data_IF_964663663730
#
_entry.id   IF_964663663730
#
_cell.length_a   1.000
_cell.length_b   1.000
_cell.length_c   1.000
_cell.angle_alpha   90.00
_cell.angle_beta   90.00
_cell.angle_gamma   90.00
#
_symmetry.space_group_name_H-M   'P 1'
#
loop_
_entity.id
_entity.type
_entity.pdbx_description
1 polymer ?
#
# COMPACT_ATOMS: atom_id res chain seq x y z
N UNK A 1 37.37 -7.62 -21.01
CA UNK A 1 36.76 -7.15 -20.07
C UNK A 1 35.93 -8.19 -19.33
N UNK A 2 36.19 -7.82 -17.97
CA UNK A 2 35.20 -8.56 -17.39
C UNK A 2 33.54 -8.56 -17.74
N UNK A 3 33.15 -9.60 -17.85
CA UNK A 3 31.45 -9.06 -18.14
C UNK A 3 30.95 -8.22 -16.69
N UNK A 4 30.26 -7.36 -17.09
CA UNK A 4 29.53 -6.21 -15.63
C UNK A 4 29.04 -7.65 -14.62
N UNK A 5 29.48 -7.55 -13.67
CA UNK A 5 28.66 -8.04 -12.53
C UNK A 5 27.07 -8.15 -12.73
N UNK A 6 26.23 -9.55 -13.07
CA UNK A 6 24.70 -9.83 -13.32
C UNK A 6 24.09 -9.38 -12.17
N UNK A 7 23.75 -8.49 -11.99
CA UNK A 7 23.01 -7.80 -10.92
C UNK A 7 21.72 -8.52 -10.97
N UNK A 8 21.19 -9.52 -9.99
CA UNK A 8 19.80 -9.94 -10.40
C UNK A 8 18.84 -8.86 -10.34
N UNK A 9 17.42 -9.18 -10.79
CA UNK A 9 17.18 -8.14 -10.94
C UNK A 9 15.86 -7.77 -9.37
N UNK A 10 15.53 -6.69 -9.12
CA UNK A 10 15.32 -6.02 -7.79
C UNK A 10 13.68 -7.17 -7.29
N UNK A 11 14.09 -7.63 -6.57
CA UNK A 11 12.78 -8.24 -5.46
C UNK A 11 11.73 -7.80 -5.13
N UNK A 12 10.71 -7.28 -5.90
CA UNK A 12 9.04 -6.37 -4.86
C UNK A 12 8.45 -7.41 -4.59
N UNK A 13 8.42 -7.00 -2.88
CA UNK A 13 7.31 -7.48 -2.19
C UNK A 13 6.57 -6.40 -1.28
N UNK A 14 5.08 -6.53 -1.88
CA UNK A 14 4.19 -5.60 -1.45
C UNK A 14 3.15 -5.97 -0.14
N UNK A 15 3.33 -5.18 0.41
CA UNK A 15 2.08 -4.95 1.76
C UNK A 15 0.74 -4.38 1.60
N UNK A 16 -0.33 -5.25 1.88
CA UNK A 16 -0.83 -4.51 1.39
C UNK A 16 -2.46 -4.67 2.46
N UNK A 17 -3.69 -4.10 2.80
CA UNK A 17 -4.53 -4.19 3.72
C UNK A 17 -5.16 -3.30 3.87
N UNK A 18 -6.05 -2.89 4.95
CA UNK A 18 -7.10 -1.60 5.27
C UNK A 18 -6.01 -0.89 6.00
N UNK A 19 -6.34 0.70 6.08
CA UNK A 19 -5.83 1.60 6.20
C UNK A 19 -5.56 1.84 7.71
N UNK A 20 -4.38 1.73 8.56
CA UNK A 20 -4.36 1.74 9.84
C UNK A 20 -4.01 0.32 10.03
N UNK A 21 -3.96 -0.37 9.05
CA UNK A 21 -3.52 -1.93 9.89
C UNK A 21 -2.19 -2.30 10.84
N UNK A 22 -1.38 -1.52 10.09
CA UNK A 22 -0.09 -1.34 10.81
C UNK A 22 1.08 -1.84 9.32
N UNK A 23 0.40 -1.87 8.59
CA UNK A 23 1.96 -1.34 7.06
C UNK A 23 2.70 -1.52 7.21
N UNK A 24 2.39 0.16 7.19
CA UNK A 24 4.10 1.13 7.18
C UNK A 24 4.75 0.97 8.26
N UNK A 25 4.48 0.62 9.45
CA UNK A 25 5.48 0.32 10.56
C UNK A 25 5.84 -1.32 10.26
N UNK A 26 5.13 -2.16 9.90
CA UNK A 26 5.66 -3.09 8.92
C UNK A 26 6.75 -3.22 8.10
N UNK A 27 6.55 -2.11 7.37
CA UNK A 27 7.11 -2.24 6.40
C UNK A 27 8.72 -1.35 6.50
N UNK A 28 8.91 -0.53 7.74
CA UNK A 28 9.72 0.34 7.92
C UNK A 28 10.66 -0.32 8.77
N UNK A 29 10.19 -1.11 9.75
CA UNK A 29 10.83 -2.73 10.40
C UNK A 29 11.23 -3.51 9.29
N UNK A 30 10.54 -3.96 8.17
CA UNK A 30 11.63 -4.72 7.17
C UNK A 30 12.66 -4.31 6.78
N UNK A 31 12.47 -2.66 5.88
CA UNK A 31 13.67 -2.23 5.68
C UNK A 31 14.61 -1.99 6.38
N UNK A 32 14.38 -1.76 7.87
CA UNK A 32 15.45 -2.03 8.41
C UNK A 32 16.03 -3.25 9.06
N UNK A 33 15.29 -4.13 8.81
CA UNK A 33 16.02 -5.29 9.46
C UNK A 33 16.88 -5.80 7.88
N UNK A 34 16.13 -5.75 6.52
CA UNK A 34 16.99 -5.85 5.33
C UNK A 34 18.19 -4.81 5.15
N UNK A 35 18.16 -3.92 5.71
CA UNK A 35 19.29 -3.03 5.65
C UNK A 35 20.48 -3.44 7.00
N UNK A 36 21.54 -4.27 6.38
CA UNK A 36 22.48 -5.15 7.36
C UNK A 36 23.58 -4.09 7.46
N UNK A 37 23.84 -3.82 8.40
CA UNK A 37 25.26 -2.68 9.05
C UNK A 37 26.50 -3.63 8.31
N UNK A 38 26.51 -4.76 8.02
CA UNK A 38 28.00 -5.12 7.18
C UNK A 38 27.68 -5.56 5.48
N UNK A 39 28.45 -4.81 5.21
CA UNK A 39 28.95 -5.02 3.21
C UNK A 39 28.66 -6.42 2.83
N UNK A 40 29.30 -7.63 3.59
CA UNK A 40 28.92 -9.21 3.53
C UNK A 40 27.92 -9.66 4.24
N UNK A 41 26.29 -9.94 4.14
CA UNK A 41 25.88 -9.75 2.46
C UNK A 41 26.19 -8.58 2.13
N UNK A 42 25.86 -8.60 0.37
CA UNK A 42 25.23 -7.42 0.04
C UNK A 42 23.78 -7.57 -0.24
N UNK A 43 23.25 -6.67 0.50
CA UNK A 43 21.69 -6.70 0.50
C UNK A 43 21.59 -4.92 0.67
N UNK A 44 20.84 -4.28 -0.37
CA UNK A 44 19.98 -3.11 -0.15
C UNK A 44 18.75 -3.30 -0.03
N UNK A 45 17.81 -2.40 0.95
CA UNK A 45 16.38 -2.15 0.99
C UNK A 45 15.90 -1.02 0.18
N UNK A 46 14.99 -1.09 0.07
CA UNK A 46 14.07 0.10 -0.87
C UNK A 46 12.69 -0.02 -0.11
N UNK A 47 12.29 1.49 0.34
CA UNK A 47 10.64 1.70 0.93
C UNK A 47 10.16 2.27 -0.09
N UNK A 48 8.86 2.14 -0.35
CA UNK A 48 8.14 2.42 -1.47
C UNK A 48 6.74 2.93 -0.77
N UNK A 49 5.96 3.79 -0.68
CA UNK A 49 4.92 4.19 -0.01
C UNK A 49 3.76 4.14 -1.28
N UNK A 50 2.46 3.70 -1.34
CA UNK A 50 1.74 3.88 -1.99
C UNK A 50 0.65 5.45 -1.95
N UNK A 51 0.82 6.17 -1.23
CA UNK A 51 0.42 7.66 -0.30
C UNK A 51 1.19 8.72 -1.58
N UNK A 52 2.69 8.18 -1.99
CA UNK A 52 3.51 8.91 -2.52
C UNK A 52 2.68 9.01 -3.85
N UNK A 53 2.09 8.43 -4.56
CA UNK A 53 1.31 8.47 -5.57
C UNK A 53 -0.38 8.78 -5.45
N UNK A 54 -0.50 9.34 -4.47
CA UNK A 54 -1.72 10.46 -4.70
C UNK A 54 -1.62 11.39 -5.89
N UNK A 55 -2.99 11.89 -6.10
CA UNK A 55 -2.86 12.67 -7.22
C UNK A 55 -3.12 13.86 -6.29
N UNK A 56 -2.53 15.28 -6.94
CA UNK A 56 -3.04 16.64 -5.81
C UNK A 56 -4.25 16.72 -5.76
N UNK A 57 -4.73 17.42 -4.48
CA UNK A 57 -5.91 17.66 -3.76
C UNK A 57 -7.19 17.97 -4.91
N UNK A 58 -6.57 19.35 -5.68
CA UNK A 58 -7.68 19.85 -7.11
C UNK A 58 -7.89 18.40 -7.62
N UNK A 59 -7.28 17.27 -7.71
CA UNK A 59 -7.56 16.01 -8.51
C UNK A 59 -8.25 14.49 -8.00
N UNK A 60 -8.67 15.05 -6.28
CA UNK A 60 -8.73 14.09 -6.30
C UNK A 60 -10.20 13.77 -6.18
N UNK A 61 -10.85 12.93 -6.71
CA UNK A 61 -12.19 12.06 -6.74
C UNK A 61 -13.39 12.41 -5.49
N UNK A 62 -14.52 13.14 -5.81
CA UNK A 62 -15.21 13.38 -5.03
C UNK A 62 -16.58 12.62 -5.02
N UNK A 63 -16.85 12.26 -3.90
CA UNK A 63 -18.22 11.37 -3.46
C UNK A 63 -19.45 12.08 -2.93
N UNK A 64 -20.87 11.55 -3.31
CA UNK A 64 -21.37 12.32 -2.44
C UNK A 64 -22.20 11.31 -1.68
N UNK A 65 -22.48 11.95 -0.34
CA UNK A 65 -23.03 11.01 0.80
C UNK A 65 -24.30 10.84 0.74
N UNK A 66 -25.24 10.18 1.53
CA UNK A 66 -26.51 9.87 1.36
C UNK A 66 -27.30 11.28 1.84
N UNK A 67 -26.43 11.74 2.62
CA UNK A 67 -26.74 12.91 3.46
C UNK A 67 -27.01 14.07 2.06
N UNK A 68 -26.13 14.01 1.30
CA UNK A 68 -26.36 15.59 -0.08
C UNK A 68 -24.63 15.54 0.22
N UNK A 69 -24.18 15.58 1.42
CA UNK A 69 -22.64 15.87 1.75
C UNK A 69 -21.83 15.39 0.60
N UNK A 70 -21.14 16.66 0.22
CA UNK A 70 -19.71 16.26 -1.16
C UNK A 70 -18.56 16.20 -0.29
N UNK A 71 -17.81 14.84 -0.34
CA UNK A 71 -16.63 15.18 0.23
C UNK A 71 -15.61 14.36 -0.91
N UNK A 72 -14.19 14.56 -0.78
CA UNK A 72 -13.31 13.68 -1.46
C UNK A 72 -13.13 12.80 -0.97
N UNK A 73 -12.78 11.84 -1.96
CA UNK A 73 -12.37 10.72 -1.73
C UNK A 73 -11.01 10.14 -1.89
N UNK A 74 -10.19 10.11 -0.59
CA UNK A 74 -9.34 9.54 -0.89
C UNK A 74 -8.81 8.22 -1.03
N UNK A 75 -9.65 7.55 -0.35
CA UNK A 75 -9.37 5.78 -0.50
C UNK A 75 -10.26 5.43 -1.69
N UNK A 76 -9.60 5.34 -2.94
CA UNK A 76 -10.14 5.03 -4.24
C UNK A 76 -8.74 4.93 -5.09
N UNK A 77 -8.89 3.87 -6.03
CA UNK A 77 -8.21 3.51 -6.85
C UNK A 77 -8.09 5.07 -7.72
N UNK A 78 -9.08 5.79 -7.93
CA UNK A 78 -8.65 7.22 -8.56
C UNK A 78 -8.52 8.30 -8.15
N UNK A 79 -8.09 7.89 -6.66
CA UNK A 79 -7.46 8.78 -6.02
C UNK A 79 -5.57 8.39 -6.43
N UNK A 80 -5.20 7.84 -6.70
CA UNK A 80 -3.80 7.51 -7.08
C UNK A 80 -3.42 7.22 -8.57
N UNK A 81 -2.34 7.57 -8.74
CA UNK A 81 -1.43 7.90 -10.21
C UNK A 81 -0.78 6.46 -10.35
N UNK A 82 -1.83 5.38 -10.87
CA UNK A 82 -1.60 4.17 -10.97
C UNK A 82 -0.35 3.73 -12.12
N UNK A 83 -0.88 4.85 -12.98
CA UNK A 83 0.47 4.43 -14.25
C UNK A 83 2.15 4.52 -13.51
N UNK A 84 2.10 5.93 -12.71
CA UNK A 84 3.29 6.07 -12.19
C UNK A 84 3.71 5.02 -11.80
N UNK A 85 2.53 4.53 -10.76
CA UNK A 85 3.41 3.55 -9.49
C UNK A 85 3.93 2.56 -10.11
N UNK A 86 2.61 1.53 -11.34
CA UNK A 86 3.45 1.15 -12.07
C UNK A 86 4.96 1.19 -12.62
N UNK A 87 4.82 2.34 -13.08
CA UNK A 87 6.50 2.67 -14.27
C UNK A 87 7.46 2.67 -12.81
N UNK A 88 7.14 3.46 -11.98
CA UNK A 88 8.39 3.27 -10.92
C UNK A 88 8.75 1.84 -10.40
N UNK A 89 7.59 1.01 -10.01
CA UNK A 89 7.98 -0.32 -10.22
C UNK A 89 8.70 -1.13 -10.78
N UNK A 90 8.27 -0.83 -12.69
CA UNK A 90 9.36 -1.85 -13.49
C UNK A 90 10.79 -0.63 -13.48
N UNK A 91 10.61 0.42 -13.18
CA UNK A 91 12.19 1.04 -12.60
C UNK A 91 12.78 0.37 -11.88
N UNK A 92 12.48 0.14 -10.53
CA UNK A 92 12.65 -0.27 -9.56
C UNK A 92 13.54 -1.74 -9.60
N UNK A 93 12.56 -2.30 -10.62
CA UNK A 93 13.09 -4.21 -11.24
C UNK A 93 14.14 -4.03 -11.75
N UNK A 94 14.31 -3.32 -12.03
CA UNK A 94 15.32 -2.89 -13.45
C UNK A 94 16.81 -2.08 -12.86
N UNK A 95 16.74 -1.32 -12.87
CA UNK A 95 17.84 -0.18 -11.74
C UNK A 95 17.85 -0.61 -10.71
N UNK A 96 17.50 -1.31 -9.38
CA UNK A 96 17.83 -1.09 -8.03
C UNK A 96 17.47 -0.12 -7.21
N UNK A 97 16.87 1.03 -7.50
CA UNK A 97 17.29 2.22 -6.79
C UNK A 97 15.83 2.78 -7.01
N UNK A 98 15.06 3.72 -6.51
CA UNK A 98 14.02 5.04 -6.52
C UNK A 98 14.24 5.85 -7.93
N UNK A 99 13.09 5.48 -8.74
CA UNK A 99 13.53 6.72 -9.80
C UNK A 99 13.86 8.22 -9.31
N UNK A 100 14.13 9.00 -9.51
CA UNK A 100 14.91 10.02 -9.00
C UNK A 100 13.88 11.15 -9.07
N UNK A 101 12.18 10.61 -9.77
CA UNK A 101 11.52 11.47 -9.68
C UNK A 101 10.40 11.47 -8.15
N UNK A 102 10.61 9.94 -7.68
CA UNK A 102 9.46 9.97 -6.70
C UNK A 102 10.44 10.28 -4.83
N UNK A 103 9.64 11.25 -5.19
CA UNK A 103 10.16 11.26 -3.37
C UNK A 103 9.13 11.11 -2.52
N UNK A 104 9.47 10.65 -1.23
CA UNK A 104 8.41 10.08 -0.26
C UNK A 104 7.95 11.39 0.44
N UNK A 105 7.49 11.21 0.52
CA UNK A 105 6.17 12.21 1.30
C UNK A 105 5.76 11.69 2.87
N UNK A 106 5.51 10.70 2.88
CA UNK A 106 5.32 9.52 3.98
C UNK A 106 6.60 9.80 5.27
N UNK A 107 7.46 9.88 5.00
CA UNK A 107 8.52 9.89 5.46
C UNK A 107 8.51 11.06 6.11
N UNK A 108 8.29 12.40 5.73
CA UNK A 108 7.79 13.52 6.05
C UNK A 108 7.02 13.42 7.42
N UNK A 109 5.89 12.83 7.16
CA UNK A 109 4.63 12.87 8.40
C UNK A 109 4.71 12.33 9.35
N UNK A 110 6.40 11.65 9.59
CA UNK A 110 6.44 11.44 10.69
C UNK A 110 7.67 12.27 11.32
N UNK A 111 7.74 13.26 10.77
CA UNK A 111 8.77 14.42 11.49
C UNK A 111 8.50 15.63 11.57
N UNK A 112 7.12 15.41 11.30
CA UNK A 112 6.35 17.46 11.86
C UNK A 112 6.21 17.18 13.49
N UNK A 113 6.90 18.30 14.02
CA UNK A 113 7.11 18.78 15.67
C UNK A 113 5.82 19.19 16.07
N UNK A 114 5.17 18.13 17.18
CA UNK A 114 3.78 18.34 17.79
C UNK A 114 3.93 19.53 18.44
N UNK A 115 3.16 20.82 17.53
CA UNK A 115 3.07 22.57 18.30
C UNK A 115 2.15 22.18 18.94
N UNK A 116 1.86 21.54 20.26
CA UNK A 116 0.86 22.05 21.16
C UNK A 116 1.67 22.17 22.57
N UNK A 117 1.17 23.63 22.98
CA UNK A 117 1.97 23.83 24.27
C UNK A 117 1.00 23.05 25.52
N UNK A 118 1.63 22.08 25.91
CA UNK A 118 1.30 21.20 26.86
C UNK A 118 2.07 20.33 27.45
N UNK A 119 2.69 20.68 28.74
CA UNK A 119 3.84 19.96 29.15
C UNK A 119 4.23 17.90 29.22
N UNK A 120 4.78 17.41 28.05
CA UNK A 120 5.07 15.85 28.20
C UNK A 120 6.20 15.82 27.05
N UNK A 121 7.26 15.30 27.60
CA UNK A 121 8.36 14.73 26.35
C UNK A 121 7.48 13.25 26.09
N UNK A 122 6.65 13.75 24.78
CA UNK A 122 6.66 12.84 23.94
C UNK A 122 7.62 12.50 22.31
N UNK A 123 8.42 11.42 23.07
CA UNK A 123 8.76 10.48 21.67
C UNK A 123 7.18 9.84 21.86
N UNK A 124 6.88 10.08 20.41
CA UNK A 124 5.84 9.58 19.29
C UNK A 124 5.19 8.00 20.31
N UNK A 125 4.81 7.65 20.91
CA UNK A 125 4.38 6.69 21.98
C UNK A 125 3.00 6.27 21.85
N UNK A 126 3.07 5.13 21.16
CA UNK A 126 1.57 4.30 21.08
C UNK A 126 1.55 3.06 19.71
N UNK A 127 2.60 2.97 19.08
CA UNK A 127 2.33 2.17 17.76
C UNK A 127 4.30 1.40 18.12
N UNK A 128 3.95 0.26 18.71
CA UNK A 128 4.89 -0.53 17.75
C UNK A 128 6.33 -0.84 18.13
N UNK A 129 6.87 -0.12 19.38
CA UNK A 129 8.47 0.04 19.86
C UNK A 129 8.71 -1.51 19.69
N UNK A 130 9.58 -2.34 18.48
CA UNK A 130 9.62 -3.66 18.60
C UNK A 130 11.79 -3.28 19.41
N UNK A 131 11.66 -4.64 20.60
CA UNK A 131 12.79 -3.91 20.95
C UNK A 131 14.04 -4.46 20.05
N UNK A 132 15.33 -3.23 20.35
CA UNK A 132 16.07 -3.54 19.87
C UNK A 132 16.67 -4.90 19.56
N UNK A 133 16.86 -5.66 20.86
CA UNK A 133 17.50 -7.06 20.63
C UNK A 133 16.47 -8.48 19.49
N UNK A 134 15.20 -7.66 19.25
CA UNK A 134 14.59 -8.94 18.16
C UNK A 134 14.61 -8.10 16.94
N UNK A 135 15.11 -7.04 16.50
CA UNK A 135 15.47 -6.42 15.39
C UNK A 135 17.55 -6.99 15.47
N UNK A 136 18.02 -7.29 16.04
CA UNK A 136 19.63 -7.50 15.65
C UNK A 136 19.23 -8.78 15.95
N UNK A 137 18.37 -9.78 16.54
CA UNK A 137 18.37 -11.08 16.04
C UNK A 137 17.45 -11.66 14.64
N UNK A 138 16.66 -10.80 13.86
CA UNK A 138 16.28 -11.54 12.68
C UNK A 138 17.19 -10.49 11.79
N UNK A 139 17.87 -9.75 12.50
CA UNK A 139 19.15 -8.99 11.20
C UNK A 139 20.24 -10.53 11.35
N UNK A 140 20.79 -10.86 12.42
CA UNK A 140 21.15 -11.94 12.52
C UNK A 140 21.08 -13.05 11.36
N UNK A 141 19.16 -13.44 11.41
CA UNK A 141 18.99 -14.75 10.78
C UNK A 141 18.58 -14.48 8.99
N UNK A 142 18.45 -13.24 8.49
CA UNK A 142 18.42 -12.67 7.40
C UNK A 142 20.04 -13.02 7.03
N UNK A 143 20.71 -12.41 7.66
CA UNK A 143 22.44 -12.97 7.43
C UNK A 143 22.75 -13.97 7.00
N UNK A 144 22.23 -14.61 8.03
CA UNK A 144 22.97 -16.12 8.13
C UNK A 144 21.76 -17.23 7.08
N UNK A 145 20.90 -16.51 6.65
CA UNK A 145 20.49 -17.15 5.35
C UNK A 145 20.51 -16.65 3.94
N UNK A 146 20.98 -15.39 4.21
CA UNK A 146 21.50 -14.91 2.24
C UNK A 146 22.94 -15.87 2.58
N UNK A 147 23.93 -15.59 3.65
CA UNK A 147 25.43 -16.15 3.41
C UNK A 147 25.00 -17.58 2.86
N UNK A 148 24.11 -18.50 3.44
CA UNK A 148 23.87 -19.80 2.92
C UNK A 148 23.78 -20.38 1.88
N UNK A 149 22.89 -18.91 0.84
CA UNK A 149 22.28 -19.11 -0.44
C UNK A 149 23.52 -18.58 -1.25
N UNK A 150 24.25 -18.13 -0.96
CA UNK A 150 25.18 -18.10 -1.96
C UNK A 150 25.22 -16.56 -2.75
N UNK A 151 24.22 -15.85 -1.54
CA UNK A 151 23.60 -14.58 -2.53
C UNK A 151 24.52 -13.29 -2.67
N UNK A 152 24.88 -13.51 -4.29
CA UNK A 152 25.58 -11.99 -4.60
C UNK A 152 24.83 -10.61 -3.93
N UNK A 153 25.40 -9.61 -4.74
CA UNK A 153 24.65 -8.38 -4.30
C UNK A 153 23.39 -8.83 -4.60
N UNK A 154 22.44 -8.43 -3.91
CA UNK A 154 20.82 -8.11 -4.26
C UNK A 154 20.21 -7.01 -3.46
N UNK A 155 18.67 -6.35 -4.40
CA UNK A 155 18.16 -5.68 -3.68
C UNK A 155 16.80 -6.26 -3.74
N UNK A 156 15.81 -5.59 -3.03
CA UNK A 156 14.66 -6.06 -2.19
C UNK A 156 13.62 -4.38 -1.72
N UNK A 157 12.80 -4.77 -2.80
CA UNK A 157 12.08 -3.59 -2.78
C UNK A 157 10.85 -3.47 -2.07
N UNK A 158 10.43 -2.73 -0.53
CA UNK A 158 9.06 -3.39 0.04
C UNK A 158 8.37 -2.01 -0.53
N UNK A 159 6.60 -2.15 -1.26
CA UNK A 159 5.95 -1.34 -1.67
C UNK A 159 4.84 -1.65 -0.33
N UNK A 160 4.40 -0.66 -0.19
CA UNK A 160 3.52 -0.63 0.96
C UNK A 160 1.77 0.09 1.00
N UNK A 161 0.86 0.00 0.71
CA UNK A 161 -0.37 0.72 0.50
C UNK A 161 -1.61 -0.11 0.93
N UNK A 162 -3.00 0.84 0.95
CA UNK A 162 -4.18 -0.13 0.95
C UNK A 162 -4.75 -0.61 -0.11
N UNK A 163 -4.21 -0.37 -1.42
CA UNK A 163 -4.82 -0.73 -2.39
C UNK A 163 -3.41 -1.27 -3.58
N UNK A 164 -2.80 -2.24 -3.24
CA UNK A 164 -2.16 -2.64 -4.28
C UNK A 164 -2.57 -4.36 -4.85
N UNK A 165 -3.26 -4.50 -4.83
CA UNK A 165 -3.68 -5.92 -5.57
C UNK A 165 -4.74 -6.10 -6.26
N UNK A 166 -4.69 -6.38 -7.48
CA UNK A 166 -6.10 -6.89 -8.41
C UNK A 166 -6.57 -8.22 -7.96
N UNK A 167 -7.73 -8.97 -8.24
CA UNK A 167 -8.20 -10.13 -8.73
C UNK A 167 -7.00 -11.19 -9.20
N UNK A 168 -7.36 -12.20 -9.42
CA UNK A 168 -6.61 -13.32 -10.23
C UNK A 168 -7.53 -13.47 -11.45
N UNK A 169 -6.60 -13.49 -12.51
CA UNK A 169 -6.52 -12.94 -13.72
C UNK A 169 -7.79 -13.89 -14.56
N UNK A 170 -7.42 -15.05 -14.08
CA UNK A 170 -8.19 -16.74 -14.31
C UNK A 170 -7.80 -17.39 -13.38
N UNK A 171 -8.57 -18.72 -13.27
CA UNK A 171 -8.26 -19.65 -12.42
C UNK A 171 -6.71 -20.05 -13.04
N UNK A 172 -6.04 -20.93 -12.53
CA UNK A 172 -4.54 -21.58 -13.08
C UNK A 172 -4.89 -22.20 -13.86
N UNK A 173 -4.42 -21.94 -14.99
CA UNK A 173 -4.26 -22.46 -16.22
C UNK A 173 -5.14 -22.06 -17.24
N UNK A 174 -6.03 -20.97 -17.09
CA UNK A 174 -6.93 -20.53 -18.13
C UNK A 174 -6.79 -19.15 -18.50
N UNK A 175 -6.63 -18.86 -19.54
CA UNK A 175 -6.93 -17.23 -20.25
C UNK A 175 -7.63 -16.39 -19.45
N UNK A 176 -6.70 -15.41 -19.29
CA UNK A 176 -7.62 -13.92 -18.18
C UNK A 176 -8.63 -13.82 -19.23
N UNK A 177 -9.98 -13.27 -18.11
CA UNK A 177 -10.42 -12.13 -18.03
C UNK A 177 -10.42 -11.23 -18.66
N UNK A 178 -11.15 -10.50 -20.01
CA UNK A 178 -10.85 -9.02 -20.33
C UNK A 178 -11.15 -8.23 -18.95
N UNK A 179 -12.58 -8.18 -18.28
CA UNK A 179 -12.20 -7.60 -16.96
C UNK A 179 -11.24 -7.56 -16.02
N UNK A 180 -11.00 -9.03 -15.74
CA UNK A 180 -9.50 -8.96 -14.85
C UNK A 180 -8.49 -8.50 -15.47
N UNK A 181 -8.25 -8.49 -16.70
CA UNK A 181 -6.97 -7.77 -18.34
C UNK A 181 -7.05 -6.34 -17.60
N UNK A 182 -8.57 -5.61 -17.48
CA UNK A 182 -8.88 -4.35 -17.31
C UNK A 182 -8.83 -4.14 -16.03
N UNK A 183 -8.65 -4.56 -14.96
CA UNK A 183 -8.46 -4.27 -13.84
C UNK A 183 -7.69 -3.27 -13.27
N UNK A 184 -8.03 -2.07 -13.15
CA UNK A 184 -7.15 -0.64 -12.46
C UNK A 184 -5.75 -0.87 -12.06
N UNK A 185 -5.64 -2.08 -11.00
CA UNK A 185 -4.43 -2.71 -10.58
C UNK A 185 -4.04 -3.47 -10.61
N UNK A 186 -4.19 -4.04 -11.89
CA UNK A 186 -3.70 -4.87 -12.85
C UNK A 186 -2.22 -5.21 -12.99
N UNK A 187 -1.51 -3.69 -13.88
CA UNK A 187 -0.60 -3.60 -14.04
C UNK A 187 0.49 -3.74 -12.46
N UNK A 188 -0.18 -2.87 -11.36
CA UNK A 188 0.63 -2.76 -10.23
C UNK A 188 0.81 -4.03 -9.91
N UNK A 189 -0.04 -4.92 -9.76
CA UNK A 189 -0.20 -6.47 -8.89
C UNK A 189 0.79 -7.48 -9.83
N UNK A 190 0.70 -6.84 -11.03
CA UNK A 190 2.07 -7.76 -12.11
C UNK A 190 3.53 -7.46 -11.82
N UNK A 191 3.77 -6.56 -11.00
CA UNK A 191 4.94 -5.81 -10.83
C UNK A 191 5.47 -6.53 -9.08
N UNK A 192 4.53 -7.08 -8.65
CA UNK A 192 4.73 -7.90 -6.81
C UNK A 192 5.59 -9.02 -7.53
N UNK A 193 6.51 -9.36 -6.54
CA UNK A 193 7.31 -10.71 -6.64
C UNK A 193 6.28 -11.60 -5.51
N UNK A 194 6.44 -10.10 -4.24
CA UNK A 194 5.18 -11.15 -3.05
C UNK A 194 4.47 -10.05 -2.61
N UNK A 195 3.56 -11.12 -2.46
CA UNK A 195 2.17 -10.09 -1.96
C UNK A 195 1.65 -10.61 -0.35
N UNK A 196 1.94 -9.85 0.58
CA UNK A 196 1.47 -10.06 2.28
C UNK A 196 0.29 -9.44 2.01
N UNK A 197 -0.51 -9.88 2.33
CA UNK A 197 -1.71 -9.04 3.23
C UNK A 197 -1.75 -8.96 4.57
N UNK A 198 -2.07 -8.10 5.42
CA UNK A 198 -2.15 -7.90 6.70
C UNK A 198 -4.11 -7.29 6.90
N UNK A 199 -4.48 -8.50 7.47
CA UNK A 199 -5.88 -8.15 7.52
C UNK A 199 -6.15 -7.31 9.15
N UNK A 200 -6.91 -6.64 9.21
CA UNK A 200 -7.24 -5.90 10.61
C UNK A 200 -8.38 -5.34 10.68
N UNK A 201 -9.27 -5.93 11.84
CA UNK A 201 -10.84 -5.65 12.57
C UNK A 201 -11.08 -4.33 12.13
N UNK A 202 -12.48 -3.87 11.84
CA UNK A 202 -12.97 -2.48 11.27
C UNK A 202 -12.86 -1.95 12.17
N UNK A 203 -13.32 -2.06 14.03
CA UNK A 203 -13.34 -1.57 15.02
C UNK A 203 -12.03 -0.85 15.62
N UNK A 204 -10.36 -1.86 15.29
CA UNK A 204 -9.51 -0.98 15.11
C UNK A 204 -8.85 -0.17 14.28
N UNK A 205 -9.31 -0.39 13.01
CA UNK A 205 -8.81 0.73 11.65
C UNK A 205 -9.12 1.47 12.31
N UNK A 206 -10.88 1.73 12.74
CA UNK A 206 -11.45 3.11 12.90
C UNK A 206 -10.85 3.78 14.03
N UNK A 207 -10.79 3.08 15.06
CA UNK A 207 -10.25 3.94 16.10
C UNK A 207 -8.82 4.28 15.99
N UNK A 208 -8.09 3.89 15.08
CA UNK A 208 -6.71 4.30 14.73
C UNK A 208 -6.63 5.70 14.19
N UNK A 209 -7.94 5.15 12.64
CA UNK A 209 -7.91 6.43 12.21
C UNK A 209 -8.37 7.50 13.08
N UNK A 210 -9.31 7.57 13.10
CA UNK A 210 -10.32 9.05 14.00
C UNK A 210 -9.04 9.73 15.10
N UNK A 211 -7.98 8.45 15.64
CA UNK A 211 -7.22 9.55 16.57
C UNK A 211 -5.51 10.21 15.61
N UNK A 212 -5.98 9.60 14.40
CA UNK A 212 -4.66 10.59 13.45
C UNK A 212 -4.80 11.97 13.52
N UNK A 213 -3.71 13.14 13.69
CA UNK A 213 -4.12 14.52 13.25
C UNK A 213 -4.06 15.09 12.15
N UNK A 214 -3.76 13.96 11.06
CA UNK A 214 -3.90 14.33 9.81
C UNK A 214 -2.72 13.72 8.77
N UNK A 215 -2.93 13.70 7.80
CA UNK A 215 -2.13 13.85 6.42
C UNK A 215 -1.29 14.97 6.08
N UNK A 216 0.09 14.66 5.62
CA UNK A 216 0.18 15.77 4.27
C UNK A 216 -0.37 15.46 3.15
N UNK A 217 -1.01 15.96 2.10
CA UNK A 217 -1.13 16.27 0.85
C UNK A 217 -0.78 17.01 0.03
N UNK A 218 -0.62 17.29 -1.42
CA UNK A 218 -0.11 18.20 -1.96
C UNK A 218 -1.22 18.73 -3.30
N UNK A 219 -0.47 20.21 -3.12
CA UNK A 219 -1.55 20.86 -3.80
C UNK A 219 -2.35 21.60 -3.72
N UNK A 220 -3.44 23.00 -3.95
CA UNK A 220 -4.17 23.74 -3.71
C UNK A 220 -5.60 22.98 -3.05
N UNK A 221 -5.90 22.99 -2.09
CA UNK A 221 -7.28 22.59 -1.60
C UNK A 221 -8.50 23.16 -2.43
N UNK A 222 -9.22 22.36 -2.95
CA UNK A 222 -10.32 22.68 -3.88
C UNK A 222 -11.23 23.87 -3.98
N UNK A 223 -11.10 24.79 -5.16
CA UNK A 223 -11.70 25.99 -4.72
C UNK A 223 -13.09 25.60 -4.18
N UNK A 224 -13.99 26.27 -3.23
CA UNK A 224 -15.64 26.61 -3.18
C UNK A 224 -16.54 26.32 -4.40
N UNK A 225 -16.80 25.91 -5.12
CA UNK A 225 -17.93 26.19 -6.64
C UNK A 225 -19.08 26.43 -6.02
N UNK A 226 -19.06 28.26 -5.71
CA UNK A 226 -20.53 28.46 -6.04
C UNK A 226 -21.20 28.06 -7.12
N UNK A 227 -22.31 28.10 -6.97
CA UNK A 227 -23.10 27.38 -7.76
C UNK A 227 -23.33 28.13 -9.29
N UNK A 228 -22.77 28.09 -9.88
CA UNK A 228 -22.83 28.74 -11.45
C UNK A 228 -23.10 27.96 -12.49
N UNK A 229 -24.26 27.25 -13.33
CA UNK A 229 -24.58 26.28 -14.18
C UNK A 229 -24.46 27.37 -15.04
N UNK A 230 -23.94 26.36 -16.22
CA UNK A 230 -23.84 26.52 -17.19
C UNK A 230 -22.90 25.69 -18.32
N UNK A 231 -23.72 24.77 -18.81
CA UNK A 231 -22.79 23.66 -19.63
C UNK A 231 -22.04 24.14 -20.93
N UNK A 232 -20.97 23.23 -20.91
CA UNK A 232 -20.14 23.10 -22.69
C UNK A 232 -19.11 22.16 -22.31
N UNK A 233 -19.94 21.19 -24.00
CA UNK A 233 -19.49 20.75 -24.15
C UNK A 233 -17.88 21.10 -24.77
N UNK A 234 -16.39 20.38 -25.06
CA UNK A 234 -16.38 20.01 -26.53
C UNK A 234 -14.50 20.39 -26.27
N UNK A 235 -13.80 19.37 -26.57
CA UNK A 235 -12.63 19.93 -27.05
C UNK A 235 -11.52 18.19 -26.86
N UNK A 236 -11.81 17.39 -27.98
CA UNK A 236 -10.70 15.65 -27.82
C UNK A 236 -9.14 16.12 -27.59
N UNK A 237 -8.81 15.73 -26.99
CA UNK A 237 -6.78 15.34 -26.62
C UNK A 237 -6.73 14.33 -27.32
N UNK A 238 -5.75 14.57 -28.51
CA UNK A 238 -4.72 13.80 -29.44
C UNK A 238 -4.04 13.29 -28.33
N UNK A 239 -4.12 11.70 -28.17
CA UNK A 239 -2.95 10.96 -27.69
C UNK A 239 -1.49 10.90 -28.31
N UNK A 240 -0.72 11.68 -27.37
CA UNK A 240 0.45 12.30 -27.27
C UNK A 240 1.14 10.83 -26.78
N UNK A 241 2.17 10.29 -27.11
CA UNK A 241 2.84 9.42 -26.34
C UNK A 241 3.40 9.47 -24.95
N UNK A 242 2.45 9.55 -24.39
CA UNK A 242 3.21 10.06 -22.72
C UNK A 242 4.19 9.64 -21.77
N UNK A 243 4.64 9.48 -22.03
CA UNK A 243 5.94 8.31 -21.81
C UNK A 243 5.91 9.33 -20.65
N UNK A 244 5.88 8.72 -19.38
CA UNK A 244 6.26 8.75 -18.04
C UNK A 244 7.59 9.27 -18.04
N UNK A 245 8.44 10.64 -17.89
CA UNK A 245 9.79 10.83 -17.57
C UNK A 245 9.30 10.44 -15.77
N UNK A 246 10.38 9.09 -16.06
CA UNK A 246 11.26 8.77 -14.17
C UNK A 246 12.30 9.51 -13.85
N UNK A 247 13.35 10.38 -14.09
CA UNK A 247 13.97 10.47 -14.48
C UNK A 247 14.63 12.19 -14.42
N UNK A 248 13.33 12.78 -14.88
CA UNK A 248 12.91 14.32 -13.96
C UNK A 248 12.61 14.86 -12.95
N UNK A 249 12.79 16.00 -12.76
CA UNK A 249 12.91 16.34 -10.64
C UNK A 249 11.36 16.17 -10.71
N UNK A 250 10.84 16.31 -9.58
CA UNK A 250 10.07 16.40 -8.78
C UNK A 250 8.82 17.56 -9.17
N UNK A 251 7.89 17.43 -9.70
CA UNK A 251 7.12 18.58 -10.32
C UNK A 251 5.78 18.54 -9.87
N UNK A 252 5.81 18.32 -8.78
CA UNK A 252 4.28 18.17 -8.43
C UNK A 252 4.48 19.39 -6.93
N UNK A 253 2.79 19.80 -7.19
CA UNK A 253 2.74 21.00 -6.17
C UNK A 253 3.28 21.02 -4.70
N UNK A 254 3.24 22.22 -4.10
CA UNK A 254 3.64 22.07 -2.98
C UNK A 254 2.52 21.14 -1.86
N UNK A 255 3.29 21.44 -0.63
CA UNK A 255 2.42 20.04 0.56
C UNK A 255 1.41 21.24 1.11
N UNK A 256 0.47 20.22 0.89
CA UNK A 256 -1.02 20.62 2.31
C UNK A 256 -0.96 19.99 3.14
N UNK A 257 -2.25 19.95 3.84
CA UNK A 257 -2.87 18.84 4.86
C UNK A 257 -3.97 18.74 4.99
N UNK A 258 -4.35 17.30 5.00
CA UNK A 258 -5.55 16.74 5.29
C UNK A 258 -6.20 16.86 6.74
N UNK A 259 -7.08 16.40 7.24
CA UNK A 259 -7.84 16.11 8.17
C UNK A 259 -9.35 15.36 7.99
N UNK A 260 -9.27 14.02 8.46
CA UNK A 260 -10.97 13.06 7.98
C UNK A 260 -11.47 13.72 8.40
N UNK A 261 -12.57 14.40 7.89
CA UNK A 261 -13.94 14.85 8.23
C UNK A 261 -14.56 13.45 9.06
N UNK A 262 -15.46 13.90 10.38
CA UNK A 262 -16.37 13.31 11.69
C UNK A 262 -17.20 12.38 10.36
N UNK A 263 -17.39 11.03 10.54
CA UNK A 263 -17.98 10.00 10.05
C UNK A 263 -16.89 9.46 8.70
N UNK A 264 -15.86 10.18 8.44
CA UNK A 264 -15.56 9.41 6.61
C UNK A 264 -14.59 8.06 7.31
N UNK A 265 -14.75 7.45 7.83
CA UNK A 265 -14.26 6.47 8.36
C UNK A 265 -15.37 5.42 7.60
N UNK A 266 -16.67 5.27 8.46
CA UNK A 266 -17.85 4.73 8.02
C UNK A 266 -18.26 4.95 6.62
N UNK A 267 -18.57 6.08 6.57
CA UNK A 267 -19.22 6.40 4.76
C UNK A 267 -18.59 6.36 3.92
N UNK A 268 -16.79 6.28 4.03
CA UNK A 268 -15.90 6.46 2.45
C UNK A 268 -14.94 5.22 2.79
N UNK A 269 -14.18 5.40 4.05
CA UNK A 269 -13.03 4.65 4.13
C UNK A 269 -13.21 2.74 3.91
N UNK A 270 -14.03 2.78 5.07
CA UNK A 270 -14.51 1.21 5.13
C UNK A 270 -15.23 0.75 3.88
N UNK A 271 -16.20 1.01 3.37
CA UNK A 271 -17.18 1.19 2.39
C UNK A 271 -16.11 1.01 1.21
N UNK A 272 -15.32 1.57 0.77
CA UNK A 272 -13.93 1.34 0.22
C UNK A 272 -13.53 0.45 0.03
N UNK A 273 -13.07 0.11 1.21
CA UNK A 273 -11.77 -1.07 0.97
C UNK A 273 -12.43 -2.20 1.47
N UNK A 274 -13.83 -2.27 1.76
CA UNK A 274 -14.21 -3.68 1.37
C UNK A 274 -15.26 -3.84 0.21
N UNK A 275 -15.54 -2.97 -0.69
CA UNK A 275 -15.58 -3.26 -1.93
C UNK A 275 -14.60 -3.65 -3.05
N UNK A 276 -13.53 -2.90 -2.69
CA UNK A 276 -12.50 -3.00 -3.82
C UNK A 276 -11.71 -4.30 -3.37
N UNK A 277 -12.02 -4.79 -1.98
CA UNK A 277 -11.28 -6.08 -1.62
C UNK A 277 -12.55 -7.43 -1.71
N UNK A 278 -13.51 -6.91 -2.32
CA UNK A 278 -14.79 -8.07 -2.15
C UNK A 278 -14.31 -9.29 -2.30
N UNK A 279 -13.36 -9.38 -3.32
CA UNK A 279 -12.92 -10.33 -4.16
C UNK A 279 -11.95 -11.34 -3.21
N UNK A 280 -11.33 -11.28 -2.26
CA UNK A 280 -10.77 -11.32 -1.46
C UNK A 280 -10.76 -11.40 -0.02
N UNK A 281 -11.97 -10.67 0.34
CA UNK A 281 -12.59 -10.61 1.66
C UNK A 281 -13.53 -11.54 1.51
N UNK A 282 -13.85 -12.55 3.06
CA UNK A 282 -15.16 -13.65 2.81
C UNK A 282 -16.10 -12.93 3.71
N UNK A 283 -17.80 -13.44 3.77
CA UNK A 283 -17.72 -12.96 5.12
C UNK A 283 -18.08 -13.93 6.14
N UNK A 284 -18.18 -12.79 7.10
CA UNK A 284 -18.11 -13.20 8.74
C UNK A 284 -18.66 -14.36 9.34
N UNK A 285 -19.76 -14.70 9.41
CA UNK A 285 -19.89 -15.87 8.71
C UNK A 285 -19.98 -17.36 8.18
N UNK A 286 -19.40 -18.05 8.24
CA UNK A 286 -19.26 -19.39 7.58
C UNK A 286 -20.28 -19.80 7.45
N UNK A 287 -20.17 -19.61 5.49
CA UNK A 287 -21.10 -19.87 4.54
C UNK A 287 -20.45 -21.11 3.56
N UNK A 288 -21.34 -22.13 2.72
CA UNK A 288 -20.91 -22.72 1.64
C UNK A 288 -20.63 -21.76 0.69
N UNK A 289 -20.96 -20.26 0.58
CA UNK A 289 -21.28 -19.44 -0.67
C UNK A 289 -19.93 -18.44 -0.27
N UNK A 290 -18.82 -18.98 -0.55
CA UNK A 290 -17.81 -17.94 -0.03
C UNK A 290 -18.23 -16.42 -1.61
N UNK A 291 -18.42 -17.18 -2.54
CA UNK A 291 -18.40 -16.13 -4.00
C UNK A 291 -19.57 -15.15 -3.16
N UNK A 292 -20.58 -15.27 -2.18
CA UNK A 292 -21.52 -14.39 -2.29
C UNK A 292 -21.01 -12.72 -1.66
N UNK A 293 -19.87 -12.09 -1.76
CA UNK A 293 -19.66 -11.22 -1.72
C UNK A 293 -19.54 -10.15 -2.97
N UNK A 294 -18.92 -11.34 -4.13
CA UNK A 294 -18.47 -10.87 -5.17
C UNK A 294 -20.16 -10.81 -6.12
N UNK A 295 -21.38 -11.06 -5.99
CA UNK A 295 -22.77 -11.29 -6.21
C UNK A 295 -23.15 -9.76 -5.19
N UNK A 296 -23.05 -9.22 -4.88
CA UNK A 296 -23.33 -8.18 -3.90
C UNK A 296 -22.77 -6.54 -4.85
N UNK A 297 -23.91 -5.58 -5.15
CA UNK A 297 -22.77 -4.23 -5.50
C UNK A 297 -23.45 -2.84 -4.49
N UNK A 298 -24.66 -3.34 -3.62
CA UNK A 298 -24.70 -2.74 -2.70
C UNK A 298 -23.62 -2.40 -1.38
N UNK A 299 -23.23 -1.21 -1.49
CA UNK A 299 -21.73 -1.05 -0.53
C UNK A 299 -22.15 -1.71 1.04
N UNK A 300 -23.54 -1.11 1.66
CA UNK A 300 -24.04 -1.26 2.60
C UNK A 300 -24.45 -2.48 3.11
N UNK A 301 -24.73 -3.47 2.27
CA UNK A 301 -24.68 -4.67 2.35
C UNK A 301 -23.88 -5.68 2.19
N UNK A 302 -22.33 -4.84 1.46
CA UNK A 302 -21.27 -5.67 1.42
C UNK A 302 -20.62 -5.31 2.94
N UNK A 303 -20.43 -4.28 3.69
CA UNK A 303 -20.21 -4.14 4.78
C UNK A 303 -20.48 -4.96 6.20
N UNK A 304 -22.47 -4.63 5.88
CA UNK A 304 -22.78 -5.97 7.06
C UNK A 304 -22.33 -7.48 6.85
N UNK A 305 -22.33 -8.14 5.49
CA UNK A 305 -22.04 -9.10 5.31
C UNK A 305 -20.39 -9.75 5.78
N UNK A 306 -19.16 -8.86 5.35
CA UNK A 306 -17.99 -8.81 6.02
C UNK A 306 -17.56 -8.82 7.21
N UNK A 307 -18.25 -7.78 7.99
CA UNK A 307 -18.67 -7.16 9.15
C UNK A 307 -16.79 -6.71 9.89
N UNK A 308 -16.44 -7.83 10.63
CA UNK A 308 -15.05 -7.18 11.21
C UNK A 308 -14.12 -7.14 9.98
N UNK A 309 -14.45 -7.44 8.89
CA UNK A 309 -13.53 -7.91 7.65
C UNK A 309 -11.72 -8.51 8.18
N UNK A 310 -12.23 -9.73 8.79
CA UNK A 310 -10.56 -10.19 9.11
C UNK A 310 -10.11 -11.27 8.42
N UNK A 311 -11.49 -11.68 7.91
CA UNK A 311 -11.60 -13.26 7.11
C UNK A 311 -11.33 -13.06 5.74
N UNK A 312 -10.36 -13.67 5.23
CA UNK A 312 -9.74 -13.69 3.83
C UNK A 312 -9.84 -14.94 3.52
N UNK A 313 -9.66 -15.13 1.90
CA UNK A 313 -9.46 -15.98 1.03
C UNK A 313 -7.92 -16.55 1.12
N UNK A 314 -7.30 -17.66 1.42
CA UNK A 314 -6.04 -18.37 1.39
C UNK A 314 -5.96 -18.34 0.05
N UNK A 315 -6.35 -18.59 -1.21
CA UNK A 315 -6.20 -19.04 -2.30
C UNK A 315 -6.39 -18.29 -3.38
N UNK A 316 -6.51 -17.00 -3.19
CA UNK A 316 -6.35 -15.90 -3.82
C UNK A 316 -5.03 -15.37 -4.78
N UNK A 317 -4.14 -15.94 -4.62
CA UNK A 317 -2.63 -15.45 -4.79
C UNK A 317 -1.82 -14.52 -3.82
N UNK A 318 -2.32 -14.69 -2.80
CA UNK A 318 -1.97 -13.45 -1.55
C UNK A 318 -1.17 -14.39 -0.31
N UNK A 319 -0.34 -13.90 0.32
CA UNK A 319 0.01 -14.57 1.41
C UNK A 319 -0.62 -13.75 2.83
N UNK A 320 -1.55 -14.19 3.06
CA UNK A 320 -2.36 -13.89 4.51
C UNK A 320 -1.38 -14.03 5.72
N UNK A 321 -1.19 -12.80 6.21
CA UNK A 321 -0.58 -12.25 7.94
C UNK A 321 -1.54 -13.29 9.12
N UNK A 322 -0.89 -14.00 9.47
CA UNK A 322 -1.26 -14.71 10.81
C UNK A 322 -2.37 -14.19 11.93
N UNK A 323 -3.19 -14.77 12.22
CA UNK A 323 -4.03 -14.62 13.46
C UNK A 323 -5.17 -13.04 12.94
N UNK A 324 -5.23 -12.82 12.17
CA UNK A 324 -6.63 -12.57 11.40
C UNK A 324 -6.49 -10.69 12.07
N UNK A 325 -5.01 -10.31 12.15
CA UNK A 325 -4.37 -8.93 12.68
C UNK A 325 -4.71 -8.67 14.38
N UNK A 326 -5.08 -9.86 15.02
CA UNK A 326 -4.74 -10.09 16.65
C UNK A 326 -3.28 -9.89 16.87
N UNK A 327 -2.40 -10.77 16.05
CA UNK A 327 -1.32 -10.88 16.28
C UNK A 327 0.05 -10.10 16.88
N UNK A 328 0.68 -10.05 17.76
CA UNK A 328 1.51 -8.94 18.06
C UNK A 328 2.16 -8.95 17.03
N UNK A 329 3.08 -7.81 17.05
CA UNK A 329 4.34 -6.62 15.77
C UNK A 329 5.62 -7.89 15.90
N UNK A 330 5.70 -8.35 17.07
CA UNK A 330 6.71 -9.34 16.57
C UNK A 330 6.47 -10.78 15.95
N UNK A 331 5.46 -11.25 16.57
CA UNK A 331 5.13 -12.43 15.87
C UNK A 331 5.33 -12.09 14.40
N UNK A 332 4.32 -11.04 13.17
CA UNK A 332 3.80 -10.81 12.61
C UNK A 332 5.34 -10.43 11.81
N UNK A 333 6.04 -9.68 12.32
CA UNK A 333 7.37 -9.23 11.97
C UNK A 333 8.29 -10.31 11.80
N UNK A 334 8.34 -11.67 12.46
CA UNK A 334 9.14 -13.29 12.24
C UNK A 334 8.49 -13.11 11.26
N UNK A 335 7.10 -13.61 11.13
CA UNK A 335 6.80 -14.03 9.85
C UNK A 335 6.73 -13.24 8.28
N UNK A 336 7.05 -12.08 8.67
CA UNK A 336 7.10 -11.33 7.64
C UNK A 336 8.68 -11.45 7.13
N UNK A 337 9.23 -11.38 7.83
CA UNK A 337 10.62 -11.57 7.76
C UNK A 337 11.06 -13.20 6.78
N UNK A 338 9.92 -14.20 7.26
CA UNK A 338 10.46 -15.55 6.82
C UNK A 338 9.78 -15.71 5.54
N UNK A 339 8.48 -15.47 5.24
CA UNK A 339 8.24 -14.91 3.92
C UNK A 339 9.20 -14.19 2.58
N UNK A 340 9.64 -12.92 2.84
CA UNK A 340 10.39 -12.05 2.37
C UNK A 340 11.63 -13.42 2.17
N UNK A 341 12.24 -13.84 3.08
CA UNK A 341 13.27 -14.99 2.79
C UNK A 341 12.98 -16.32 1.61
N UNK A 342 11.82 -16.48 1.76
CA UNK A 342 11.25 -17.41 0.90
C UNK A 342 11.35 -17.03 -0.55
N UNK A 343 10.80 -15.54 -0.79
CA UNK A 343 10.70 -14.96 -2.06
C UNK A 343 12.33 -14.75 -2.76
N UNK A 344 13.70 -14.34 -2.11
CA UNK A 344 14.65 -14.05 -2.33
C UNK A 344 15.46 -15.31 -2.06
N UNK A 345 15.23 -16.79 -1.87
CA UNK A 345 15.35 -18.05 -2.39
C UNK A 345 15.21 -18.45 -3.45
N UNK A 346 13.43 -18.67 -4.24
CA UNK A 346 12.97 -18.87 -5.57
C UNK A 346 14.36 -18.41 -6.53
N UNK A 347 15.06 -17.65 -6.08
CA UNK A 347 15.74 -16.89 -7.28
C UNK A 347 17.37 -16.86 -7.43
N UNK A 348 17.65 -17.89 -6.58
CA UNK A 348 19.31 -19.05 -6.46
C UNK A 348 19.11 -19.73 -7.16
#
# INVERSE_FOLDING_TARGET
MPLPPTTQPTKIIALSGPSSSGKTTLARLLHRIFTLPSDDPKIHSLLIHEDDFYHPDDKIPQTTLPTGTVLQNWDTAGALDLAFLAASLSYVRTHGRLPPRLRSKEDQNDSQPVDSPGTGTGTGTGAGVVAEGVVEELQRRVRQRLVRLQAGARTVAFVEGFLLFAPPAAPAGLTPTMAAAQHPLREVHERMDGRLFLPAAYDKVKERRERRSGYVTIGAAPVPVASSSEGQQSGGDSAKDDRIDLEAEDDRPPQNFWTDPPGYVDDIVWPNYVKDHAWLLLPEEETEDEDRLLKESDPQVLVRLVGQGTRVREHAGVTVAPGRGDKPITELLTWAVEEVLKHLEETV
#
